data_IF_787011462969
#
_entry.id   IF_787011462969
#
_cell.length_a   1.000
_cell.length_b   1.000
_cell.length_c   1.000
_cell.angle_alpha   90.00
_cell.angle_beta   90.00
_cell.angle_gamma   90.00
#
_symmetry.space_group_name_H-M   'P 1'
#
loop_
_entity.id
_entity.type
_entity.pdbx_description
1 polymer ?
#
# COMPACT_ATOMS: atom_id res chain seq x y z
N UNK A 1 19.69 31.86 11.05
CA UNK A 1 17.84 31.73 10.69
C UNK A 1 18.21 31.95 9.44
N UNK A 2 17.87 31.04 8.48
CA UNK A 2 16.99 31.48 7.53
C UNK A 2 15.74 31.54 7.49
N UNK A 3 15.48 33.36 7.65
CA UNK A 3 13.84 33.38 8.39
C UNK A 3 13.03 33.19 6.56
N UNK A 4 12.55 32.16 5.80
CA UNK A 4 11.64 31.80 5.06
C UNK A 4 10.38 33.31 5.01
N UNK A 5 10.55 34.13 4.41
CA UNK A 5 9.65 35.35 4.30
C UNK A 5 8.69 34.91 3.18
N UNK A 6 7.37 33.45 4.62
CA UNK A 6 6.52 33.71 3.42
C UNK A 6 5.62 34.52 3.42
N UNK A 7 4.64 35.02 1.74
CA UNK A 7 3.87 35.82 1.77
C UNK A 7 2.55 36.23 2.24
N UNK A 8 2.18 37.40 3.67
CA UNK A 8 1.11 37.38 4.55
C UNK A 8 -0.26 37.30 3.60
N UNK A 9 -0.19 37.59 2.48
CA UNK A 9 -1.23 37.08 0.78
C UNK A 9 -1.66 35.21 1.55
N UNK A 10 -0.51 34.46 1.48
CA UNK A 10 -0.75 33.11 1.44
C UNK A 10 -0.74 32.80 2.92
N UNK A 11 -0.32 33.17 3.86
CA UNK A 11 -1.15 32.53 5.42
C UNK A 11 -2.37 32.64 5.49
N UNK A 12 -3.11 34.22 5.21
CA UNK A 12 -4.78 34.19 4.77
C UNK A 12 -5.56 33.45 3.77
N UNK A 13 -5.17 33.32 2.61
CA UNK A 13 -5.57 32.12 2.09
C UNK A 13 -6.17 30.87 2.80
N UNK A 14 -4.56 30.53 3.43
CA UNK A 14 -4.26 29.28 3.95
C UNK A 14 -5.71 28.96 5.19
N UNK A 15 -5.64 30.75 5.80
CA UNK A 15 -6.92 30.38 6.75
C UNK A 15 -8.04 30.34 6.52
N UNK A 16 -8.39 30.85 5.37
CA UNK A 16 -9.84 30.73 4.54
C UNK A 16 -9.98 29.68 4.38
N UNK A 17 -9.11 28.89 3.86
CA UNK A 17 -9.08 27.13 3.33
C UNK A 17 -9.55 26.45 4.43
N UNK A 18 -8.78 26.76 5.90
CA UNK A 18 -8.80 26.04 6.81
C UNK A 18 -10.50 25.77 7.86
N UNK A 19 -11.10 27.24 7.47
CA UNK A 19 -12.23 27.85 7.78
C UNK A 19 -13.16 27.08 7.14
N UNK A 20 -13.09 26.99 6.00
CA UNK A 20 -14.10 26.59 4.93
C UNK A 20 -14.10 24.88 4.92
N UNK A 21 -12.71 23.85 5.32
CA UNK A 21 -12.15 22.99 5.36
C UNK A 21 -13.46 22.55 6.98
N UNK A 22 -12.99 23.40 8.14
CA UNK A 22 -13.80 23.22 9.35
C UNK A 22 -15.11 23.17 9.51
N UNK A 23 -15.20 23.98 8.71
CA UNK A 23 -17.43 24.25 8.85
C UNK A 23 -17.69 23.06 7.59
N UNK A 24 -16.99 22.58 7.15
CA UNK A 24 -17.75 21.50 6.01
C UNK A 24 -17.15 19.71 6.21
N UNK A 25 -16.09 19.94 7.14
CA UNK A 25 -15.64 18.68 8.08
C UNK A 25 -16.75 17.62 7.82
N UNK A 26 -18.08 17.32 8.39
CA UNK A 26 -18.39 16.48 8.47
C UNK A 26 -19.14 15.96 6.61
N UNK A 27 -19.50 16.73 5.78
CA UNK A 27 -19.94 16.58 4.43
C UNK A 27 -18.11 16.09 3.56
N UNK A 28 -17.17 16.98 4.12
CA UNK A 28 -15.75 16.14 3.45
C UNK A 28 -15.48 14.93 3.39
N UNK A 29 -15.63 14.28 4.91
CA UNK A 29 -14.82 13.12 5.25
C UNK A 29 -16.39 12.48 5.26
N UNK A 30 -17.59 12.56 4.78
CA UNK A 30 -18.35 12.03 4.55
C UNK A 30 -18.04 11.41 2.87
N UNK A 31 -18.07 12.72 2.31
CA UNK A 31 -17.82 11.68 0.37
C UNK A 31 -16.19 11.49 0.62
N UNK A 32 -15.54 11.70 1.24
CA UNK A 32 -14.63 10.91 1.79
C UNK A 32 -14.27 9.46 1.84
N UNK A 33 -14.92 8.86 2.65
CA UNK A 33 -15.69 7.87 2.97
C UNK A 33 -16.44 7.37 1.69
N UNK A 34 -17.25 7.41 1.21
CA UNK A 34 -18.00 6.98 -0.07
C UNK A 34 -16.72 6.60 -0.86
N UNK A 35 -15.73 7.38 -1.02
CA UNK A 35 -14.81 7.38 -2.46
C UNK A 35 -14.36 5.91 -2.19
N UNK A 36 -14.01 5.60 -0.88
CA UNK A 36 -13.02 4.64 -0.53
C UNK A 36 -13.98 3.01 -0.18
N UNK A 37 -15.41 3.43 -0.08
CA UNK A 37 -16.42 2.25 -0.14
C UNK A 37 -16.24 2.04 -1.57
N UNK A 38 -16.42 1.92 -2.60
CA UNK A 38 -16.62 1.85 -3.96
C UNK A 38 -15.71 0.79 -4.18
N UNK A 39 -14.43 0.96 -4.01
CA UNK A 39 -13.26 0.02 -4.20
C UNK A 39 -13.44 -1.24 -3.22
N UNK A 40 -14.09 -0.92 -2.10
CA UNK A 40 -14.05 -1.61 -1.35
C UNK A 40 -15.47 -3.04 -1.23
N UNK A 41 -16.34 -2.21 -1.93
CA UNK A 41 -17.52 -3.07 -2.24
C UNK A 41 -17.46 -4.28 -3.56
N UNK A 42 -16.03 -3.56 -4.23
CA UNK A 42 -15.71 -4.42 -5.24
C UNK A 42 -14.47 -5.33 -5.00
N UNK A 43 -13.66 -5.24 -4.07
CA UNK A 43 -13.17 -6.02 -3.54
C UNK A 43 -14.00 -7.36 -2.74
N UNK A 44 -14.96 -6.56 -1.57
CA UNK A 44 -15.94 -7.94 -1.08
C UNK A 44 -16.38 -8.38 -2.43
N UNK A 45 -17.10 -7.86 -3.51
CA UNK A 45 -17.87 -8.94 -4.43
C UNK A 45 -16.43 -9.73 -4.94
N UNK A 46 -15.69 -9.47 -5.37
CA UNK A 46 -14.53 -10.48 -6.01
C UNK A 46 -14.54 -11.62 -5.29
N UNK A 47 -14.00 -10.94 -3.59
CA UNK A 47 -13.80 -12.06 -2.86
C UNK A 47 -14.70 -12.98 -2.38
N UNK A 48 -16.35 -12.89 -2.16
CA UNK A 48 -17.06 -13.43 -2.64
C UNK A 48 -17.06 -14.92 -3.71
N UNK A 49 -17.01 -14.10 -5.09
CA UNK A 49 -17.08 -14.90 -6.39
C UNK A 49 -16.32 -15.79 -6.14
N UNK A 50 -14.81 -15.56 -5.93
CA UNK A 50 -14.22 -16.83 -5.56
C UNK A 50 -14.64 -17.95 -4.57
N UNK A 51 -15.10 -17.62 -3.42
CA UNK A 51 -15.55 -18.66 -2.67
C UNK A 51 -16.64 -19.83 -3.03
N UNK A 52 -17.30 -19.63 -4.22
CA UNK A 52 -18.92 -19.85 -5.17
C UNK A 52 -18.06 -20.35 -6.28
N UNK A 53 -16.87 -20.57 -6.70
CA UNK A 53 -16.55 -20.38 -7.75
C UNK A 53 -16.01 -21.90 -7.76
N UNK A 54 -16.31 -23.04 -8.26
CA UNK A 54 -16.23 -24.59 -8.75
C UNK A 54 -13.83 -24.27 -8.73
N UNK A 55 -13.30 -25.60 -7.95
CA UNK A 55 -11.87 -25.67 -8.39
C UNK A 55 -12.25 -25.73 -10.07
N UNK A 56 -11.91 -24.23 -10.98
CA UNK A 56 -11.23 -24.06 -12.27
C UNK A 56 -10.03 -22.92 -12.22
N UNK A 57 -9.26 -23.59 -13.34
CA UNK A 57 -8.21 -22.75 -13.24
C UNK A 57 -8.55 -20.82 -13.61
N UNK A 58 -9.69 -20.91 -14.18
CA UNK A 58 -9.97 -19.44 -14.19
C UNK A 58 -10.01 -18.78 -12.75
N UNK A 59 -10.72 -19.74 -11.11
CA UNK A 59 -10.70 -19.27 -10.23
C UNK A 59 -9.36 -19.48 -9.31
N UNK A 60 -8.59 -20.10 -9.55
CA UNK A 60 -7.11 -19.90 -9.26
C UNK A 60 -6.23 -18.96 -10.12
N UNK A 61 -6.73 -18.47 -10.72
CA UNK A 61 -6.07 -17.48 -11.61
C UNK A 61 -6.29 -15.86 -11.05
N UNK A 62 -8.02 -15.73 -10.88
CA UNK A 62 -8.24 -14.86 -9.78
C UNK A 62 -7.58 -14.89 -8.24
N UNK A 63 -7.58 -15.80 -7.93
CA UNK A 63 -7.07 -15.61 -6.22
C UNK A 63 -5.51 -15.06 -6.12
N UNK A 64 -5.08 -15.95 -7.25
CA UNK A 64 -3.49 -15.69 -7.52
C UNK A 64 -2.87 -13.97 -7.95
N UNK A 65 -4.12 -13.76 -8.51
CA UNK A 65 -4.32 -12.15 -8.87
C UNK A 65 -4.70 -10.77 -8.19
N UNK A 66 -5.54 -11.97 -6.92
CA UNK A 66 -6.20 -11.08 -5.59
C UNK A 66 -4.94 -9.62 -5.46
N UNK A 67 -3.95 -10.04 -4.52
CA UNK A 67 -3.16 -8.81 -4.04
C UNK A 67 -2.82 -7.60 -4.75
N UNK A 68 -2.50 -7.73 -6.25
CA UNK A 68 -2.38 -6.64 -7.34
C UNK A 68 -3.87 -5.77 -7.87
N UNK A 69 -4.84 -7.17 -7.91
CA UNK A 69 -6.38 -6.15 -7.76
C UNK A 69 -6.58 -5.27 -6.59
N UNK A 70 -6.63 -6.02 -5.52
CA UNK A 70 -7.10 -5.15 -4.71
C UNK A 70 -6.10 -3.67 -3.97
N UNK A 71 -4.68 -4.05 -4.46
CA UNK A 71 -3.39 -2.85 -3.94
C UNK A 71 -3.81 -1.97 -5.34
N UNK A 72 -4.34 -2.59 -6.79
CA UNK A 72 -4.71 -1.20 -7.82
C UNK A 72 -6.22 -0.96 -7.30
N UNK A 73 -7.26 -1.19 -6.92
CA UNK A 73 -8.61 -0.60 -6.45
C UNK A 73 -8.25 0.61 -5.07
N UNK A 74 -7.13 0.19 -4.38
CA UNK A 74 -6.79 1.07 -3.13
C UNK A 74 -6.39 2.19 -3.78
N UNK A 75 -5.55 2.12 -4.96
CA UNK A 75 -5.12 3.58 -5.67
C UNK A 75 -6.32 4.50 -6.28
N UNK A 76 -7.02 3.69 -6.69
CA UNK A 76 -8.47 4.48 -7.21
C UNK A 76 -9.22 5.29 -6.19
N UNK A 77 -9.45 4.39 -4.99
CA UNK A 77 -10.14 5.42 -4.06
C UNK A 77 -9.18 6.81 -3.91
N UNK A 78 -7.98 7.05 -3.46
CA UNK A 78 -7.09 8.12 -3.69
C UNK A 78 -7.41 8.99 -5.00
N UNK A 79 -7.13 8.41 -6.17
CA UNK A 79 -7.70 9.27 -7.59
C UNK A 79 -9.26 9.77 -7.17
N UNK A 80 -10.31 8.78 -6.64
CA UNK A 80 -11.75 9.71 -6.73
C UNK A 80 -11.64 10.88 -5.44
N UNK A 81 -10.48 10.94 -4.52
CA UNK A 81 -10.21 11.59 -3.30
C UNK A 81 -9.51 12.61 -3.61
N UNK A 82 -8.60 12.71 -5.07
CA UNK A 82 -7.88 14.03 -5.29
C UNK A 82 -9.41 14.73 -6.08
N UNK A 83 -9.48 13.98 -7.18
CA UNK A 83 -10.84 14.97 -7.77
C UNK A 83 -11.82 15.47 -7.10
N UNK A 84 -11.99 14.59 -5.92
CA UNK A 84 -13.17 16.10 -5.07
C UNK A 84 -12.61 16.62 -4.30
N UNK A 85 -11.34 16.77 -3.98
CA UNK A 85 -10.47 17.95 -3.31
C UNK A 85 -10.07 18.70 -4.71
N UNK A 86 -10.04 18.69 -5.81
CA UNK A 86 -9.94 19.58 -7.11
C UNK A 86 -11.06 20.30 -7.07
N UNK A 87 -12.35 19.72 -6.93
CA UNK A 87 -13.29 20.46 -7.16
C UNK A 87 -13.85 21.20 -5.81
N UNK A 88 -13.65 20.59 -4.52
CA UNK A 88 -13.79 21.93 -3.49
C UNK A 88 -12.51 22.96 -3.56
N UNK A 89 -11.44 22.69 -4.03
CA UNK A 89 -10.51 24.09 -4.21
C UNK A 89 -11.29 24.74 -5.49
N UNK A 90 -11.38 24.35 -6.41
CA UNK A 90 -12.13 25.08 -7.51
C UNK A 90 -13.52 26.17 -6.98
N UNK A 91 -14.27 25.18 -6.50
CA UNK A 91 -15.16 25.84 -5.32
C UNK A 91 -15.14 27.02 -4.19
N UNK A 92 -13.55 26.95 -3.69
CA UNK A 92 -13.35 27.43 -2.69
C UNK A 92 -13.05 29.25 -3.48
N UNK A 93 -11.78 28.69 -4.67
CA UNK A 93 -11.44 30.00 -5.36
C UNK A 93 -12.88 30.68 -6.13
N UNK A 94 -13.84 30.41 -6.63
CA UNK A 94 -14.85 31.28 -7.07
C UNK A 94 -15.39 31.93 -5.60
N UNK A 95 -15.30 31.36 -4.88
CA UNK A 95 -16.31 31.41 -3.75
C UNK A 95 -15.66 32.89 -2.66
N UNK A 96 -14.27 32.46 -2.61
CA UNK A 96 -13.68 33.24 -1.76
C UNK A 96 -12.82 33.88 -2.45
N UNK A 97 -11.93 33.67 -3.80
CA UNK A 97 -11.56 34.33 -4.87
C UNK A 97 -9.58 33.89 -3.80
N UNK A 98 -9.37 32.72 -3.37
CA UNK A 98 -8.02 32.42 -2.78
C UNK A 98 -7.11 31.90 -4.07
N UNK A 99 -5.91 32.18 -3.72
CA UNK A 99 -5.00 31.37 -4.60
C UNK A 99 -4.74 29.81 -3.91
N UNK A 100 -5.24 29.19 -4.32
CA UNK A 100 -4.68 27.30 -3.99
C UNK A 100 -3.88 26.72 -4.65
N UNK A 101 -3.29 27.28 -4.92
CA UNK A 101 -1.85 26.65 -6.46
C UNK A 101 -0.82 25.95 -5.06
N UNK A 102 -0.53 26.33 -4.01
CA UNK A 102 -0.20 25.49 -3.03
C UNK A 102 -0.80 24.44 -2.60
N UNK A 103 -1.78 24.88 -1.68
CA UNK A 103 -2.45 23.68 -1.14
C UNK A 103 -2.77 22.28 -2.28
N UNK A 104 -3.68 22.69 -3.34
CA UNK A 104 -3.57 21.78 -4.70
C UNK A 104 -1.98 20.86 -4.52
N UNK A 105 -0.87 21.96 -5.09
CA UNK A 105 0.16 21.37 -4.76
C UNK A 105 0.89 20.29 -3.69
N UNK A 106 0.73 21.01 -2.40
CA UNK A 106 1.02 20.22 -1.34
C UNK A 106 0.29 18.78 -1.39
N UNK A 107 -1.08 19.07 -1.37
CA UNK A 107 -1.95 18.14 -1.26
C UNK A 107 -2.02 17.01 -2.19
N UNK A 108 -1.61 17.35 -3.56
CA UNK A 108 -0.81 16.28 -4.02
C UNK A 108 0.01 15.64 -4.15
N UNK A 109 1.04 16.22 -3.58
CA UNK A 109 2.21 15.00 -2.72
C UNK A 109 1.54 14.07 -1.65
N UNK A 110 0.74 14.83 -0.77
CA UNK A 110 0.80 13.66 -0.11
C UNK A 110 -0.39 12.70 -0.39
N UNK A 111 -1.53 12.85 -1.14
CA UNK A 111 -2.22 11.85 -2.49
C UNK A 111 -1.65 10.93 -2.44
N UNK A 112 -0.32 11.00 -3.43
CA UNK A 112 0.26 10.32 -4.22
C UNK A 112 1.18 9.85 -3.24
N UNK A 113 2.18 10.00 -1.62
CA UNK A 113 2.17 9.40 -0.68
C UNK A 113 1.83 8.28 -0.23
N UNK A 114 0.06 8.88 -0.46
CA UNK A 114 -0.88 7.99 0.48
C UNK A 114 -1.28 6.77 -0.30
N UNK A 115 -1.49 7.20 -1.41
CA UNK A 115 -1.71 6.38 -2.86
C UNK A 115 -0.84 5.08 -2.60
N UNK A 116 0.60 5.09 -2.78
CA UNK A 116 1.47 4.58 -2.41
C UNK A 116 1.52 3.48 -1.04
N UNK A 117 1.26 4.26 -0.12
CA UNK A 117 1.02 3.38 1.00
C UNK A 117 -0.03 2.75 1.41
N UNK A 118 -1.15 2.95 0.77
CA UNK A 118 -2.09 1.85 0.63
C UNK A 118 -1.68 0.91 -0.35
N UNK A 119 -1.30 1.33 -1.70
CA UNK A 119 -1.16 -0.26 -2.18
C UNK A 119 -0.11 -0.44 -1.61
N UNK A 120 0.52 -0.37 -0.90
CA UNK A 120 1.57 -1.36 -0.63
C UNK A 120 1.18 -2.43 0.92
N UNK A 121 0.81 -1.60 1.65
CA UNK A 121 -0.37 -2.27 2.86
C UNK A 121 -1.00 -3.02 2.13
N UNK A 122 -2.35 -2.70 1.47
CA UNK A 122 -3.11 -3.52 0.55
C UNK A 122 -2.33 -4.74 -0.18
N UNK A 123 -1.11 -4.97 -0.57
CA UNK A 123 -0.52 -6.09 -1.09
C UNK A 123 -0.17 -7.12 -0.42
N UNK A 124 0.66 -6.69 0.69
CA UNK A 124 1.28 -6.77 1.73
C UNK A 124 -0.07 -8.10 2.61
N UNK A 125 -0.67 -7.47 3.11
CA UNK A 125 -1.78 -7.94 3.84
C UNK A 125 -2.38 -9.02 2.86
N UNK A 126 -2.98 -8.73 2.11
CA UNK A 126 -3.89 -9.57 0.70
C UNK A 126 -2.70 -10.91 0.31
N UNK A 127 -1.69 -10.71 -0.09
CA UNK A 127 -0.47 -11.73 -0.24
C UNK A 127 -0.29 -12.68 0.46
N UNK A 128 -0.33 -11.78 2.12
CA UNK A 128 0.17 -12.45 3.18
C UNK A 128 -0.97 -13.26 3.63
N UNK A 129 -2.23 -13.33 3.27
CA UNK A 129 -3.36 -13.93 3.50
C UNK A 129 -3.69 -15.33 2.77
N UNK A 130 -3.75 -14.55 1.51
CA UNK A 130 -3.59 -15.55 -0.10
C UNK A 130 -2.30 -16.82 0.33
N UNK A 131 -0.77 -16.31 0.65
CA UNK A 131 -0.26 -17.56 1.02
C UNK A 131 -0.55 -18.47 2.15
N UNK A 132 -0.88 -17.67 3.13
CA UNK A 132 -1.03 -18.57 4.53
C UNK A 132 -2.58 -19.64 4.47
N UNK A 133 -3.93 -19.05 3.82
CA UNK A 133 -4.64 -19.81 3.95
C UNK A 133 -5.22 -20.15 2.82
N UNK A 134 -5.46 -19.02 1.38
CA UNK A 134 -6.18 -19.56 0.36
C UNK A 134 -5.56 -20.49 -0.73
N UNK A 135 -4.06 -19.93 -0.81
CA UNK A 135 -3.31 -20.82 -1.83
C UNK A 135 -2.76 -22.32 -1.09
N UNK A 136 -2.66 -22.40 -0.10
CA UNK A 136 -1.93 -23.99 0.48
C UNK A 136 -3.52 -24.58 0.36
N UNK A 137 -4.69 -24.07 0.03
CA UNK A 137 -5.75 -25.26 -0.26
C UNK A 137 -5.90 -25.42 -1.62
N UNK A 138 -5.77 -24.31 -2.54
CA UNK A 138 -5.87 -24.82 -3.73
C UNK A 138 -4.73 -25.30 -4.57
N UNK A 139 -3.51 -25.17 -3.96
CA UNK A 139 -2.85 -25.57 -4.77
C UNK A 139 -1.40 -26.62 -3.41
N UNK A 140 -1.64 -27.44 -2.99
CA UNK A 140 -1.35 -28.31 -2.18
C UNK A 140 0.09 -28.74 -2.04
N UNK A 141 0.53 -29.01 -3.59
CA UNK A 141 2.11 -28.75 -4.08
C UNK A 141 2.85 -27.85 -4.52
N UNK A 142 2.23 -26.67 -4.42
CA UNK A 142 2.88 -25.40 -4.64
C UNK A 142 2.51 -25.15 -6.27
N UNK A 143 3.58 -25.10 -7.22
CA UNK A 143 3.66 -24.32 -8.54
C UNK A 143 2.70 -23.75 -9.02
N UNK A 144 2.82 -22.36 -8.17
CA UNK A 144 1.67 -21.35 -8.42
C UNK A 144 2.10 -20.63 -9.66
N UNK A 145 3.34 -21.13 -10.06
CA UNK A 145 4.40 -19.69 -11.14
C UNK A 145 4.09 -20.29 -12.51
N UNK A 146 3.60 -21.87 -12.29
CA UNK A 146 3.50 -22.85 -13.60
C UNK A 146 1.50 -22.30 -14.08
N UNK A 147 0.95 -21.86 -13.49
CA UNK A 147 -1.07 -20.86 -13.77
C UNK A 147 -0.70 -19.91 -14.50
N UNK A 148 -1.21 -20.09 -15.59
CA UNK A 148 -1.26 -18.99 -16.69
C UNK A 148 -2.17 -17.75 -16.83
N UNK A 149 -1.62 -16.85 -17.16
CA UNK A 149 -2.32 -15.74 -17.29
C UNK A 149 -1.98 -14.89 -15.62
N UNK A 150 -1.07 -15.53 -14.81
CA UNK A 150 -0.78 -14.72 -13.22
C UNK A 150 0.19 -13.76 -13.39
N UNK A 151 0.07 -12.92 -12.54
CA UNK A 151 0.72 -11.43 -12.68
C UNK A 151 1.47 -11.72 -11.78
N UNK A 152 2.55 -11.37 -11.08
CA UNK A 152 3.63 -10.94 -10.26
C UNK A 152 4.24 -9.21 -9.98
N UNK A 153 4.45 -9.02 -9.06
CA UNK A 153 5.39 -7.89 -8.73
C UNK A 153 7.20 -8.35 -8.54
N UNK A 154 7.84 -7.66 -9.15
CA UNK A 154 9.43 -8.09 -9.09
C UNK A 154 9.85 -7.89 -7.84
N UNK A 155 10.44 -8.39 -7.31
CA UNK A 155 10.94 -7.84 -5.80
C UNK A 155 11.53 -7.19 -5.74
N UNK A 156 11.98 -6.52 -6.96
CA UNK A 156 13.03 -5.04 -6.83
C UNK A 156 11.63 -4.26 -6.88
N UNK A 157 11.18 -4.27 -7.74
CA UNK A 157 9.90 -3.16 -7.81
C UNK A 157 9.48 -3.17 -5.86
N UNK A 158 8.98 -4.64 -5.34
CA UNK A 158 8.22 -4.33 -4.09
C UNK A 158 9.54 -3.90 -3.20
N UNK A 159 10.40 -4.47 -3.09
CA UNK A 159 11.54 -3.55 -2.19
C UNK A 159 11.83 -1.79 -2.56
N UNK A 160 11.13 -1.54 -3.94
CA UNK A 160 11.50 0.36 -3.81
C UNK A 160 10.10 1.00 -3.38
N UNK A 161 8.83 0.18 -3.46
CA UNK A 161 8.03 0.74 -2.81
C UNK A 161 7.85 0.84 -1.36
N UNK A 162 8.10 -0.72 -1.09
CA UNK A 162 8.35 -0.46 0.65
C UNK A 162 8.95 0.30 0.89
N UNK A 163 10.16 0.40 0.56
CA UNK A 163 11.52 1.42 0.97
C UNK A 163 10.66 3.31 1.19
N UNK A 164 9.68 3.26 -0.04
CA UNK A 164 8.98 4.52 -0.05
C UNK A 164 8.18 4.69 0.86
N UNK A 165 7.54 4.08 1.35
CA UNK A 165 6.37 3.36 2.76
C UNK A 165 6.91 3.62 3.76
N UNK A 166 7.82 3.29 3.91
CA UNK A 166 8.37 2.71 5.58
C UNK A 166 9.24 3.88 5.70
N UNK A 167 9.99 4.46 5.18
CA UNK A 167 11.09 5.24 5.12
C UNK A 167 10.51 6.94 4.73
N UNK A 168 10.50 6.84 3.49
CA UNK A 168 9.68 8.36 3.02
C UNK A 168 8.53 9.14 3.13
N UNK A 169 7.77 8.15 3.20
CA UNK A 169 6.13 8.46 3.65
C UNK A 169 6.41 9.26 5.29
N UNK A 170 7.08 8.53 6.13
CA UNK A 170 6.87 8.74 7.29
C UNK A 170 7.77 10.02 7.63
N UNK A 171 8.75 10.29 7.11
CA UNK A 171 9.68 11.35 7.05
C UNK A 171 9.03 12.79 6.20
N UNK A 172 8.47 13.10 5.37
CA UNK A 172 7.89 13.63 4.78
C UNK A 172 6.94 14.21 5.58
N UNK A 173 5.57 13.24 6.17
CA UNK A 173 5.04 13.62 7.10
C UNK A 173 5.13 14.62 7.98
N UNK A 174 6.38 14.25 8.76
CA UNK A 174 6.72 14.78 10.17
C UNK A 174 8.01 16.19 10.02
N UNK A 175 8.40 16.18 8.48
CA UNK A 175 8.75 17.27 7.71
C UNK A 175 7.84 18.29 7.53
N UNK A 176 6.78 17.93 7.12
CA UNK A 176 5.77 18.68 6.78
C UNK A 176 4.89 19.54 7.88
N UNK A 177 4.87 18.88 9.33
CA UNK A 177 4.54 19.29 10.46
C UNK A 177 5.01 19.99 11.18
N UNK A 178 6.78 19.72 11.15
CA UNK A 178 7.35 20.91 11.82
C UNK A 178 7.58 22.12 10.71
N UNK A 179 7.00 22.47 9.77
CA UNK A 179 6.91 23.09 8.81
C UNK A 179 6.16 24.12 8.86
N UNK A 180 4.82 23.43 8.97
CA UNK A 180 3.62 24.48 9.44
C UNK A 180 3.56 24.48 10.73
N UNK A 181 4.30 23.67 11.95
CA UNK A 181 4.50 24.54 13.43
C UNK A 181 5.40 26.01 13.29
N UNK A 182 6.22 25.86 12.30
CA UNK A 182 7.54 27.28 12.28
C UNK A 182 6.33 28.67 11.32
N UNK A 183 5.56 27.89 10.44
CA UNK A 183 5.04 29.15 9.80
C UNK A 183 3.85 29.65 10.72
N UNK A 184 3.60 29.16 11.94
CA UNK A 184 2.44 29.54 12.52
C UNK A 184 2.88 30.28 13.88
N UNK A 185 3.76 30.08 14.03
CA UNK A 185 4.88 30.41 15.54
C UNK A 185 3.93 30.73 16.80
N UNK A 186 2.65 29.99 16.92
CA UNK A 186 2.09 29.91 17.69
C UNK A 186 1.35 28.01 18.37
N UNK A 187 1.57 27.27 17.76
CA UNK A 187 0.75 26.14 18.23
C UNK A 187 1.84 25.14 18.60
N UNK A 188 2.21 24.34 19.83
CA UNK A 188 2.67 23.39 19.82
C UNK A 188 2.83 22.29 19.36
N UNK A 189 3.85 21.60 19.26
CA UNK A 189 3.47 20.14 18.37
C UNK A 189 2.28 19.42 18.81
N UNK A 190 1.19 19.45 17.24
CA UNK A 190 -0.10 18.78 17.97
C UNK A 190 -0.34 18.13 18.20
N UNK A 191 -1.40 17.19 19.82
CA UNK A 191 -1.39 16.05 19.82
C UNK A 191 -1.79 15.19 19.06
N UNK A 192 -2.80 15.22 17.58
CA UNK A 192 -2.67 14.92 16.75
C UNK A 192 -1.87 14.50 15.74
N UNK A 193 -1.17 15.23 15.26
CA UNK A 193 0.42 15.11 14.76
C UNK A 193 1.26 13.82 15.53
N UNK A 194 1.51 13.89 16.70
CA UNK A 194 2.49 12.65 17.62
C UNK A 194 1.40 11.46 17.33
N UNK A 195 -0.29 11.69 17.84
CA UNK A 195 -0.28 10.34 17.64
C UNK A 195 0.02 9.36 15.90
N UNK A 196 -0.61 10.12 14.91
CA UNK A 196 -0.07 9.70 13.56
C UNK A 196 1.34 9.41 13.43
N UNK A 197 1.86 10.24 13.92
CA UNK A 197 3.28 9.67 13.75
C UNK A 197 3.78 8.43 14.21
N UNK A 198 3.37 8.08 15.78
CA UNK A 198 3.49 7.26 16.63
C UNK A 198 2.70 5.78 15.52
N UNK A 199 1.20 5.86 15.17
CA UNK A 199 0.36 4.76 14.24
C UNK A 199 1.83 4.06 13.16
N UNK A 200 2.28 5.60 12.31
CA UNK A 200 3.04 5.47 10.94
C UNK A 200 4.79 4.96 11.35
N UNK A 201 4.69 4.87 12.73
CA UNK A 201 6.24 4.22 13.03
C UNK A 201 5.61 3.00 13.31
N UNK A 202 4.93 2.40 14.26
CA UNK A 202 4.04 0.91 14.77
C UNK A 202 3.41 0.40 12.77
N UNK A 203 3.61 1.01 12.07
CA UNK A 203 2.78 0.49 10.95
C UNK A 203 3.89 0.14 9.87
N UNK A 204 4.93 0.70 10.40
CA UNK A 204 6.22 0.31 9.34
C UNK A 204 6.76 -0.61 9.84
N UNK A 205 6.95 -0.89 11.42
CA UNK A 205 7.73 -2.16 11.90
C UNK A 205 6.96 -3.16 11.41
N UNK A 206 5.41 -3.27 11.49
CA UNK A 206 4.76 -4.20 11.24
C UNK A 206 4.73 -4.53 9.48
N UNK A 207 4.90 -3.59 8.97
CA UNK A 207 5.53 -4.03 7.67
C UNK A 207 6.64 -4.86 7.18
N UNK A 208 7.40 -3.90 8.25
CA UNK A 208 8.91 -4.62 8.00
C UNK A 208 8.71 -6.15 8.48
N UNK A 209 8.00 -6.56 9.33
CA UNK A 209 7.97 -7.73 9.60
C UNK A 209 7.40 -8.31 8.49
N UNK A 210 5.96 -7.88 8.27
CA UNK A 210 5.97 -9.23 7.13
C UNK A 210 6.92 -8.80 5.85
N UNK A 211 7.37 -7.95 5.02
CA UNK A 211 8.05 -8.01 4.45
C UNK A 211 9.22 -8.47 4.51
N UNK A 212 9.49 -9.23 5.84
CA UNK A 212 11.01 -10.20 6.42
C UNK A 212 10.36 -11.56 6.24
N UNK A 213 9.37 -11.53 6.49
CA UNK A 213 8.51 -12.91 6.25
C UNK A 213 8.48 -13.33 5.21
N UNK A 214 7.61 -12.33 4.16
CA UNK A 214 7.70 -13.48 2.83
C UNK A 214 9.10 -13.64 2.17
N UNK A 215 9.88 -12.70 2.21
CA UNK A 215 11.13 -12.94 1.53
C UNK A 215 12.22 -14.17 2.28
N UNK A 216 12.33 -14.64 3.71
CA UNK A 216 13.11 -14.93 4.72
C UNK A 216 12.30 -16.59 4.82
N UNK A 217 11.15 -16.51 4.84
CA UNK A 217 10.83 -18.17 4.77
C UNK A 217 11.09 -18.82 3.53
N UNK A 218 10.75 -18.35 2.67
CA UNK A 218 11.06 -19.04 1.08
C UNK A 218 12.81 -19.28 0.96
N UNK A 219 13.47 -18.62 1.41
CA UNK A 219 14.83 -19.03 1.45
C UNK A 219 15.58 -19.75 2.26
N UNK A 220 15.14 -19.66 3.72
CA UNK A 220 15.09 -20.83 4.71
C UNK A 220 14.79 -22.33 4.01
N UNK A 221 13.50 -22.20 3.28
CA UNK A 221 13.36 -23.84 3.16
C UNK A 221 14.11 -23.72 1.78
N UNK A 222 14.52 -23.05 1.46
CA UNK A 222 15.90 -23.35 0.14
C UNK A 222 17.11 -24.09 0.60
N UNK A 223 17.48 -23.04 1.87
CA UNK A 223 18.88 -23.70 2.50
C UNK A 223 18.70 -25.46 3.12
N UNK A 224 17.50 -25.16 4.19
CA UNK A 224 17.15 -26.38 4.44
C UNK A 224 17.11 -27.86 3.29
N UNK A 225 16.34 -27.68 2.42
CA UNK A 225 16.32 -28.47 1.45
C UNK A 225 17.37 -28.60 0.62
N UNK A 226 18.83 -27.71 0.34
CA UNK A 226 20.06 -28.02 -0.36
C UNK A 226 20.91 -28.26 0.83
N UNK A 227 20.91 -28.11 2.05
CA UNK A 227 21.10 -28.83 3.44
C UNK A 227 20.91 -30.56 3.02
N UNK A 228 19.58 -30.95 2.90
CA UNK A 228 18.87 -32.39 2.63
C UNK A 228 19.97 -33.05 1.68
N UNK A 229 20.11 -32.01 0.33
CA UNK A 229 20.39 -32.41 -0.76
C UNK A 229 22.21 -33.26 -0.59
N UNK A 230 22.79 -32.17 -0.25
CA UNK A 230 23.97 -32.59 0.58
C UNK A 230 24.28 -33.72 1.59
N UNK A 231 23.37 -34.36 2.00
CA UNK A 231 23.74 -35.45 3.00
C UNK A 231 22.97 -36.36 1.84
N UNK A 232 22.41 -36.57 0.87
CA UNK A 232 22.20 -37.75 -0.05
C UNK A 232 20.79 -37.54 0.09
N UNK A 233 20.02 -37.19 0.46
CA UNK A 233 18.38 -37.00 0.41
C UNK A 233 18.17 -36.29 -0.77
N UNK A 234 17.88 -36.90 -2.10
CA UNK A 234 17.76 -35.91 -3.36
C UNK A 234 16.10 -36.12 -3.10
N UNK A 235 15.13 -37.24 -2.43
CA UNK A 235 13.60 -37.05 -2.53
C UNK A 235 13.05 -35.70 -1.90
N UNK A 236 14.18 -34.78 -1.38
CA UNK A 236 13.49 -33.31 -1.00
C UNK A 236 12.59 -32.46 -2.19
N UNK A 237 11.41 -32.20 -1.89
CA UNK A 237 10.73 -30.76 -2.63
C UNK A 237 10.55 -29.68 -1.69
N UNK A 238 10.68 -28.72 -2.32
CA UNK A 238 10.83 -27.25 -1.22
C UNK A 238 9.24 -26.88 -2.20
N UNK A 239 8.33 -26.63 -1.39
CA UNK A 239 6.90 -26.18 -1.16
C UNK A 239 6.98 -24.76 -1.19
N UNK A 240 6.93 -24.10 -1.94
CA UNK A 240 6.66 -22.70 -2.03
C UNK A 240 5.46 -22.27 -3.14
N UNK A 241 4.76 -21.44 -2.53
CA UNK A 241 3.29 -20.94 -2.68
C UNK A 241 3.69 -19.24 -3.17
N UNK A 242 4.33 -19.10 -4.35
CA UNK A 242 4.33 -18.10 -4.40
C UNK A 242 4.50 -18.36 -6.34
N UNK A 243 4.53 -16.82 -7.03
CA UNK A 243 4.09 -16.14 -8.24
C UNK A 243 5.53 -15.47 -8.85
N UNK A 244 6.17 -14.98 -7.49
CA UNK A 244 7.27 -14.06 -7.41
C UNK A 244 8.92 -14.80 -7.92
N UNK A 245 9.97 -14.29 -8.06
CA UNK A 245 11.05 -14.92 -8.42
C UNK A 245 11.38 -16.10 -7.36
N UNK A 246 10.69 -16.05 -6.22
CA UNK A 246 10.80 -16.80 -5.05
C UNK A 246 10.47 -17.86 -5.45
N UNK A 247 9.16 -17.54 -5.67
CA UNK A 247 8.24 -19.13 -6.65
C UNK A 247 9.13 -19.83 -7.74
N UNK A 248 9.45 -18.67 -8.94
CA UNK A 248 10.40 -19.64 -9.45
C UNK A 248 12.17 -19.91 -9.45
N UNK A 249 12.62 -19.70 -8.22
CA UNK A 249 13.36 -20.69 -7.73
C UNK A 249 13.37 -21.78 -7.03
N UNK A 250 11.94 -21.50 -6.43
CA UNK A 250 11.56 -22.97 -5.94
C UNK A 250 11.33 -23.95 -6.67
N UNK A 251 10.84 -23.72 -8.12
CA UNK A 251 10.53 -24.72 -9.04
C UNK A 251 11.77 -25.35 -9.78
N UNK A 252 12.88 -24.15 -10.19
CA UNK A 252 13.63 -24.73 -10.43
C UNK A 252 14.99 -25.79 -9.55
N UNK A 253 14.95 -25.40 -8.31
CA UNK A 253 15.33 -25.99 -7.21
C UNK A 253 14.37 -27.44 -7.30
N UNK A 254 13.45 -27.53 -7.34
CA UNK A 254 13.07 -28.81 -7.26
C UNK A 254 12.98 -29.82 -8.59
N UNK A 255 12.69 -29.02 -9.80
CA UNK A 255 13.62 -30.24 -10.91
C UNK A 255 14.81 -29.90 -11.20
N UNK A 256 15.95 -29.43 -10.52
CA UNK A 256 17.59 -29.99 -10.40
C UNK A 256 17.14 -31.00 -9.26
N UNK A 257 16.21 -31.45 -8.32
CA UNK A 257 16.17 -32.49 -7.77
C UNK A 257 16.11 -33.84 -8.24
N UNK A 258 14.78 -33.63 -9.44
CA UNK A 258 14.72 -34.73 -9.98
C UNK A 258 15.61 -35.33 -11.10
N UNK A 259 16.35 -34.71 -11.89
CA UNK A 259 17.82 -34.88 -12.60
C UNK A 259 18.42 -35.83 -11.88
#
# INVERSE_FOLDING_TARGET
PVTVDIPVAYTADMLVWKNFVDSNEILITSLTIIMFLIPSIICIKDSLSILHAKEDIIAAQKVVNLPIKFSLLGILGWILSLILEVIFCIYAKFTFNINLTYILFSSLIFIVLESIFSFVVSYFVTETVNRRVVLPRLFPEGQVSKVPGVKSFSLNFLFVFFFITVSLFPMIFILSSFVSVQINNQLPLNWNTIKISIVLFLSSIALTIVFMRIITVPLTKLIDGTEKITKGDYSVKVKNISNDEMGLLSDAFNEMTKS
#
